data_IF_359119291698
#
_entry.id   IF_359119291698
#
_cell.length_a   1.000
_cell.length_b   1.000
_cell.length_c   1.000
_cell.angle_alpha   90.00
_cell.angle_beta   90.00
_cell.angle_gamma   90.00
#
_symmetry.space_group_name_H-M   'P 1'
#
loop_
_entity.id
_entity.type
_entity.pdbx_description
1 polymer ?
#
# COMPACT_ATOMS: atom_id res chain seq x y z
N UNK A 1 -20.15 13.27 -17.65
CA UNK A 1 -19.07 14.07 -17.41
C UNK A 1 -18.49 14.28 -15.63
N UNK A 2 -17.22 13.09 -15.37
CA UNK A 2 -17.38 13.14 -14.06
C UNK A 2 -16.78 14.45 -13.35
N UNK A 3 -16.99 15.50 -12.63
CA UNK A 3 -16.60 16.65 -12.32
C UNK A 3 -15.43 16.10 -11.35
N UNK A 4 -14.20 16.10 -12.05
CA UNK A 4 -13.01 15.61 -10.59
C UNK A 4 -12.87 16.98 -9.52
N UNK A 5 -13.62 16.73 -8.65
CA UNK A 5 -13.48 17.35 -7.43
C UNK A 5 -12.68 16.87 -6.23
N UNK A 6 -12.34 17.99 -5.41
CA UNK A 6 -11.60 17.22 -4.26
C UNK A 6 -11.81 16.39 -2.95
N UNK A 7 -12.94 16.33 -2.86
CA UNK A 7 -13.80 15.61 -2.08
C UNK A 7 -13.85 14.42 -3.15
N UNK A 8 -14.57 14.27 -3.84
CA UNK A 8 -14.11 13.11 -4.85
C UNK A 8 -12.88 12.38 -4.81
N UNK A 9 -11.86 13.02 -5.16
CA UNK A 9 -10.12 12.46 -4.91
C UNK A 9 -10.04 11.93 -4.27
N UNK A 10 -10.36 12.49 -2.51
CA UNK A 10 -10.12 12.24 -1.25
C UNK A 10 -10.78 10.93 -1.00
N UNK A 11 -12.08 10.72 -1.24
CA UNK A 11 -13.09 9.26 -1.11
C UNK A 11 -12.16 8.25 -1.86
N UNK A 12 -11.86 8.87 -3.37
CA UNK A 12 -11.65 7.36 -4.13
C UNK A 12 -10.26 7.27 -3.72
N UNK A 13 -9.14 7.97 -3.13
CA UNK A 13 -7.80 7.70 -2.38
C UNK A 13 -8.19 6.77 -1.09
N UNK A 14 -9.04 7.04 -0.51
CA UNK A 14 -9.40 6.52 0.55
C UNK A 14 -9.96 5.15 0.44
N UNK A 15 -10.94 4.99 -0.23
CA UNK A 15 -11.05 3.64 -0.86
C UNK A 15 -10.63 2.86 -1.91
N UNK A 16 -9.47 3.55 -2.63
CA UNK A 16 -8.45 2.83 -3.40
C UNK A 16 -7.16 2.31 -2.00
N UNK A 17 -6.97 2.84 -1.25
CA UNK A 17 -6.15 2.15 -0.24
C UNK A 17 -6.86 1.56 0.33
N UNK A 18 -8.42 1.83 1.30
CA UNK A 18 -8.73 0.77 1.69
C UNK A 18 -9.29 -0.76 1.05
N UNK A 19 -9.33 -0.94 0.12
CA UNK A 19 -9.02 -2.26 -0.60
C UNK A 19 -7.76 -2.99 -0.91
N UNK A 20 -6.74 -2.09 -1.40
CA UNK A 20 -5.36 -2.29 -1.71
C UNK A 20 -4.38 -2.81 -0.27
N UNK A 21 -4.91 -1.81 0.94
CA UNK A 21 -4.18 -2.26 2.28
C UNK A 21 -4.94 -3.52 2.59
N UNK A 22 -6.37 -3.61 2.26
CA UNK A 22 -6.83 -4.75 2.27
C UNK A 22 -6.44 -5.98 1.79
N UNK A 23 -6.21 -6.17 0.72
CA UNK A 23 -5.35 -6.82 -0.03
C UNK A 23 -3.89 -7.14 0.51
N UNK A 24 -3.51 -6.37 1.30
CA UNK A 24 -2.02 -6.75 1.77
C UNK A 24 -2.48 -7.59 2.74
N UNK A 25 -3.18 -7.23 3.66
CA UNK A 25 -3.89 -7.74 5.08
C UNK A 25 -4.12 -9.19 4.84
N UNK A 26 -5.23 -9.57 3.61
CA UNK A 26 -5.47 -10.61 3.44
C UNK A 26 -3.74 -11.54 2.62
N UNK A 27 -3.29 -11.30 1.99
CA UNK A 27 -1.93 -11.87 1.62
C UNK A 27 -1.13 -12.36 2.52
N UNK A 28 -0.50 -10.83 3.13
CA UNK A 28 0.15 -11.76 4.02
C UNK A 28 -0.47 -12.12 5.47
N UNK A 29 -1.64 -12.58 6.15
CA UNK A 29 -1.98 -12.72 7.23
C UNK A 29 -2.73 -13.99 6.60
N UNK A 30 -3.88 -14.07 5.68
CA UNK A 30 -4.58 -15.19 5.62
C UNK A 30 -3.70 -16.16 4.69
N UNK A 31 -3.11 -15.59 3.58
CA UNK A 31 -1.96 -16.20 2.42
C UNK A 31 -1.14 -16.32 3.17
N UNK A 32 -0.45 -16.30 4.19
CA UNK A 32 1.14 -16.49 4.44
C UNK A 32 2.18 -16.72 3.69
N UNK A 33 1.15 -18.56 3.56
CA UNK A 33 2.37 -19.66 2.62
C UNK A 33 2.45 -18.73 1.68
N UNK A 34 1.89 -18.47 0.68
CA UNK A 34 1.91 -18.27 -0.63
C UNK A 34 3.05 -16.38 -0.51
N UNK A 35 2.88 -15.79 0.20
CA UNK A 35 3.29 -14.89 0.83
C UNK A 35 5.13 -15.22 1.07
N UNK A 36 5.00 -16.01 1.74
CA UNK A 36 6.31 -16.76 1.53
C UNK A 36 7.02 -17.43 0.89
N UNK A 37 6.35 -18.09 0.04
CA UNK A 37 6.69 -18.17 -1.41
C UNK A 37 7.22 -16.99 -2.47
N UNK A 38 6.74 -15.73 -2.67
CA UNK A 38 7.14 -14.60 -2.99
C UNK A 38 8.41 -14.10 -2.12
N UNK A 39 8.83 -14.58 -0.90
CA UNK A 39 10.12 -14.06 -0.30
C UNK A 39 11.45 -14.84 -0.61
N UNK A 40 10.24 -16.44 -0.66
CA UNK A 40 12.01 -17.83 -0.62
C UNK A 40 11.77 -18.29 -1.25
N UNK A 41 13.13 -18.27 -2.32
CA UNK A 41 13.14 -19.36 -3.65
C UNK A 41 13.12 -20.59 -3.24
N UNK A 42 12.66 -21.74 -4.52
CA UNK A 42 12.20 -22.98 -4.40
C UNK A 42 12.83 -23.88 -3.61
N UNK A 43 14.52 -23.28 -3.37
CA UNK A 43 15.83 -24.14 -3.37
C UNK A 43 15.65 -24.26 -1.57
N UNK A 44 15.22 -22.68 -1.22
CA UNK A 44 15.07 -23.11 0.12
C UNK A 44 13.93 -23.04 0.76
N UNK A 45 12.78 -23.55 0.33
CA UNK A 45 11.99 -23.99 0.97
C UNK A 45 11.36 -25.48 2.05
N UNK A 46 12.96 -25.26 2.38
CA UNK A 46 12.46 -27.08 2.86
C UNK A 46 13.32 -26.62 4.06
N UNK A 47 14.48 -25.37 4.00
CA UNK A 47 14.65 -25.02 4.72
C UNK A 47 14.24 -24.95 6.43
N UNK A 48 14.77 -25.31 7.53
CA UNK A 48 13.87 -25.21 8.73
C UNK A 48 13.66 -24.00 9.34
N UNK A 49 14.14 -23.16 8.63
CA UNK A 49 14.00 -21.29 8.62
C UNK A 49 12.67 -21.08 7.91
N UNK A 50 12.39 -21.59 7.06
CA UNK A 50 11.18 -21.20 6.12
C UNK A 50 9.95 -21.16 6.97
N UNK A 51 9.29 -21.62 7.87
CA UNK A 51 8.15 -21.71 8.29
C UNK A 51 8.65 -20.77 9.56
N UNK A 52 9.20 -20.16 9.88
CA UNK A 52 9.87 -18.66 10.77
C UNK A 52 9.61 -17.48 9.62
N UNK A 53 10.14 -17.81 8.59
CA UNK A 53 9.71 -16.60 7.89
C UNK A 53 8.47 -16.26 7.48
N UNK A 54 7.37 -17.73 7.10
CA UNK A 54 6.17 -17.52 6.94
C UNK A 54 5.31 -16.60 8.21
N UNK A 55 5.92 -17.51 9.34
CA UNK A 55 5.60 -16.69 10.73
C UNK A 55 5.15 -15.52 10.45
N UNK A 56 6.08 -14.64 10.45
CA UNK A 56 6.44 -13.46 10.23
C UNK A 56 5.42 -12.27 9.00
N UNK A 57 4.68 -13.21 8.13
CA UNK A 57 4.04 -12.35 6.91
C UNK A 57 2.21 -11.97 7.98
N UNK A 58 2.18 -12.21 9.27
CA UNK A 58 1.06 -11.84 10.28
C UNK A 58 1.42 -10.45 10.69
N UNK A 59 2.23 -10.05 11.10
CA UNK A 59 3.28 -9.00 11.21
C UNK A 59 2.94 -7.48 10.44
N UNK A 60 3.62 -8.30 9.09
CA UNK A 60 3.50 -7.55 7.69
C UNK A 60 1.73 -7.17 7.41
N UNK A 61 1.11 -8.35 7.51
CA UNK A 61 -0.11 -8.15 7.37
C UNK A 61 -0.68 -7.32 8.19
N UNK A 62 -0.51 -7.37 9.58
CA UNK A 62 -1.15 -6.61 10.77
C UNK A 62 -0.78 -4.59 10.41
N UNK A 63 -0.10 -4.39 9.41
CA UNK A 63 0.72 -3.09 9.55
C UNK A 63 -0.41 -2.89 8.60
N UNK A 64 -0.52 -3.55 7.12
CA UNK A 64 -1.83 -3.14 6.44
C UNK A 64 -3.06 -3.63 6.42
N UNK A 65 -3.31 -4.02 8.15
CA UNK A 65 -4.66 -4.41 8.44
C UNK A 65 -4.83 -3.14 9.03
N UNK A 66 -4.06 -2.55 9.65
CA UNK A 66 -3.80 -1.18 10.39
C UNK A 66 -4.13 0.47 9.51
N UNK A 67 -3.69 0.42 8.32
CA UNK A 67 -3.54 1.26 7.19
C UNK A 67 -5.06 1.22 6.88
N UNK A 68 -5.71 -0.36 6.28
CA UNK A 68 -7.09 -0.26 5.78
C UNK A 68 -7.83 0.05 6.64
N UNK A 69 -7.73 -0.26 8.14
CA UNK A 69 -8.77 -0.05 9.72
C UNK A 69 -8.99 1.75 9.21
N UNK A 70 -7.65 2.48 8.75
CA UNK A 70 -7.51 3.68 9.12
C UNK A 70 -8.50 4.36 7.87
N UNK A 71 -7.90 3.60 6.56
CA UNK A 71 -9.02 4.49 5.11
C UNK A 71 -10.55 3.87 5.68
N UNK A 72 -11.12 3.21 5.77
CA UNK A 72 -12.40 2.20 6.50
C UNK A 72 -12.82 3.66 7.63
N UNK A 73 -12.28 3.71 8.64
CA UNK A 73 -12.92 4.88 9.64
C UNK A 73 -12.80 6.38 8.98
N UNK A 74 -11.75 6.72 8.26
CA UNK A 74 -12.55 7.98 7.63
C UNK A 74 -13.67 8.01 6.67
N UNK A 75 -13.46 6.55 5.65
CA UNK A 75 -14.73 6.56 4.93
C UNK A 75 -16.06 6.71 5.42
N UNK A 76 -16.26 5.74 6.67
CA UNK A 76 -16.98 5.87 7.64
C UNK A 76 -17.58 7.20 8.02
N UNK A 77 -16.80 8.00 8.52
CA UNK A 77 -16.92 9.81 9.51
C UNK A 77 -17.31 10.43 7.94
N UNK A 78 -16.57 10.24 6.55
CA UNK A 78 -17.16 11.09 5.63
C UNK A 78 -18.89 10.65 5.27
N UNK A 79 -19.21 9.45 5.47
CA UNK A 79 -20.41 8.99 5.33
C UNK A 79 -21.56 8.89 6.45
N UNK A 80 -21.42 9.17 7.27
CA UNK A 80 -22.31 9.59 8.27
C UNK A 80 -21.98 11.28 8.65
N UNK A 81 -21.50 11.75 8.04
CA UNK A 81 -21.24 13.36 8.30
C UNK A 81 -20.80 14.20 9.13
N UNK A 82 -19.88 12.78 9.46
CA UNK A 82 -19.26 13.81 11.33
C UNK A 82 -18.22 14.90 10.49
N UNK A 83 -18.43 16.02 11.50
CA UNK A 83 -17.33 17.05 11.61
C UNK A 83 -15.66 16.34 12.46
N UNK A 84 -15.26 15.96 11.57
CA UNK A 84 -14.05 15.12 11.78
C UNK A 84 -13.11 15.26 10.84
N UNK A 85 -11.40 15.68 10.71
CA UNK A 85 -11.12 15.69 10.03
C UNK A 85 -11.65 16.26 8.52
N UNK A 86 -12.66 17.46 8.39
CA UNK A 86 -13.33 18.23 7.88
C UNK A 86 -12.46 18.90 6.76
N UNK A 87 -11.37 19.63 7.42
CA UNK A 87 -10.43 20.71 7.19
C UNK A 87 -9.56 20.34 5.76
N UNK A 88 -9.47 21.02 5.23
CA UNK A 88 -8.53 20.49 3.46
C UNK A 88 -7.23 20.45 4.43
N UNK A 89 -7.01 21.28 5.13
CA UNK A 89 -4.81 20.58 5.52
C UNK A 89 -5.05 19.63 6.67
N UNK A 90 -6.53 18.64 7.05
CA UNK A 90 -5.89 17.71 7.80
C UNK A 90 -6.10 16.35 6.85
N UNK A 91 -7.05 16.77 6.07
CA UNK A 91 -7.19 15.82 4.76
C UNK A 91 -5.75 16.02 3.94
N UNK A 92 -5.39 16.39 3.53
CA UNK A 92 -3.52 16.77 2.54
C UNK A 92 -2.98 16.42 3.74
N UNK A 93 -2.81 16.29 4.69
CA UNK A 93 -1.44 15.53 5.88
C UNK A 93 -1.92 14.03 5.66
N UNK A 94 -2.32 13.46 5.90
CA UNK A 94 -3.72 12.20 6.06
C UNK A 94 -2.66 11.91 4.51
N UNK A 95 -3.76 11.91 3.62
CA UNK A 95 -2.98 11.74 2.17
C UNK A 95 -1.95 11.78 2.21
N UNK A 96 -1.01 12.65 2.53
CA UNK A 96 0.31 12.79 2.24
C UNK A 96 1.35 11.73 3.24
N UNK A 97 0.42 11.03 3.60
CA UNK A 97 0.91 10.01 4.96
C UNK A 97 0.88 8.79 4.42
N UNK A 98 -0.63 8.49 3.60
CA UNK A 98 -1.23 7.21 2.88
C UNK A 98 -0.12 7.54 1.48
N UNK A 99 0.15 8.33 0.81
CA UNK A 99 0.77 8.05 -0.30
C UNK A 99 2.55 7.93 0.30
N UNK A 100 2.92 8.52 1.24
CA UNK A 100 4.29 8.17 1.82
C UNK A 100 4.49 6.34 2.20
N UNK A 101 3.05 5.82 2.89
CA UNK A 101 3.19 4.78 3.01
C UNK A 101 3.30 3.37 1.52
N UNK A 102 2.72 3.88 0.88
CA UNK A 102 2.94 3.21 -0.72
C UNK A 102 4.09 3.68 -1.30
N UNK A 103 4.75 4.91 -1.34
CA UNK A 103 6.06 5.06 -1.70
C UNK A 103 7.37 4.65 -0.84
N UNK A 104 7.00 3.78 0.41
CA UNK A 104 7.91 3.15 0.92
C UNK A 104 8.68 1.79 0.23
N UNK A 105 7.75 1.31 -0.43
CA UNK A 105 8.56 -0.02 -1.10
C UNK A 105 9.31 0.45 -2.26
N UNK A 106 8.99 1.60 -2.97
CA UNK A 106 10.37 2.22 -3.88
C UNK A 106 11.61 2.26 -3.20
N UNK A 107 11.62 2.50 -1.99
CA UNK A 107 12.89 2.77 -1.17
C UNK A 107 13.98 1.45 -0.89
N UNK A 108 13.10 0.30 -0.97
CA UNK A 108 13.91 -0.87 -0.99
C UNK A 108 13.60 -1.45 -2.49
N UNK A 109 12.58 -1.60 -3.54
CA UNK A 109 12.49 -2.22 -4.41
C UNK A 109 13.33 -1.13 -6.13
N UNK A 110 13.47 0.10 -5.50
CA UNK A 110 13.67 0.77 -6.98
C UNK A 110 15.73 0.50 -6.61
N UNK A 111 16.90 0.53 -5.42
CA UNK A 111 18.29 0.26 -5.17
C UNK A 111 17.90 -1.44 -6.17
N UNK A 112 17.14 -2.23 -5.36
CA UNK A 112 17.50 -3.40 -5.79
C UNK A 112 17.23 -3.70 -7.41
N UNK A 113 16.19 -2.90 -8.40
CA UNK A 113 16.38 -3.04 -9.98
C UNK A 113 17.27 -2.63 -10.32
N UNK A 114 17.96 -1.25 -9.68
CA UNK A 114 19.10 -0.39 -10.32
C UNK A 114 20.42 -1.74 -10.30
N UNK A 115 20.24 -2.19 -9.28
CA UNK A 115 21.54 -3.01 -9.46
C UNK A 115 21.43 -4.34 -9.97
N UNK A 116 20.39 -4.45 -11.04
CA UNK A 116 20.38 -5.35 -12.07
C UNK A 116 19.73 -6.90 -11.41
N UNK A 117 18.63 -6.30 -10.47
CA UNK A 117 17.57 -6.81 -9.93
C UNK A 117 17.93 -8.46 -9.30
N UNK A 118 16.70 -9.37 -9.76
CA UNK A 118 17.34 -10.72 -8.89
C UNK A 118 18.34 -11.32 -9.80
N UNK A 119 19.46 -11.95 -8.72
CA UNK A 119 20.81 -12.06 -8.71
C UNK A 119 20.91 -13.75 -8.16
N UNK A 120 20.84 -14.25 -9.59
CA UNK A 120 20.61 -16.15 -8.80
C UNK A 120 19.23 -16.63 -8.30
N UNK A 121 19.68 -16.57 -6.95
CA UNK A 121 18.20 -16.72 -6.06
C UNK A 121 18.22 -15.94 -4.80
N UNK A 122 18.84 -14.99 -4.67
CA UNK A 122 18.81 -13.84 -4.04
C UNK A 122 18.05 -12.31 -4.78
N UNK A 123 16.94 -11.43 -3.82
CA UNK A 123 16.24 -10.79 -4.03
C UNK A 123 14.83 -11.76 -4.98
N UNK A 124 13.87 -10.93 -5.28
CA UNK A 124 13.01 -10.95 -6.32
C UNK A 124 13.11 -10.03 -7.40
N UNK A 125 12.07 -10.76 -8.55
CA UNK A 125 12.53 -9.66 -10.03
C UNK A 125 11.42 -9.01 -9.78
N UNK A 126 11.83 -7.58 -9.75
CA UNK A 126 10.99 -6.05 -9.59
C UNK A 126 10.39 -6.15 -10.42
N UNK A 127 10.58 -6.38 -11.63
CA UNK A 127 9.85 -6.51 -13.18
C UNK A 127 8.84 -7.25 -13.76
N UNK A 128 8.77 -8.67 -12.58
CA UNK A 128 7.57 -9.60 -13.33
C UNK A 128 7.16 -10.53 -12.51
N UNK A 129 6.74 -11.13 -12.81
CA UNK A 129 5.44 -11.82 -11.68
C UNK A 129 5.34 -10.85 -10.12
N UNK A 130 4.57 -11.52 -9.34
CA UNK A 130 3.40 -10.79 -8.46
C UNK A 130 4.37 -9.22 -7.62
N UNK A 131 5.66 -9.41 -7.92
CA UNK A 131 6.43 -8.03 -6.93
C UNK A 131 6.07 -7.24 -7.68
N UNK A 132 6.28 -7.38 -9.60
CA UNK A 132 5.71 -6.31 -10.38
C UNK A 132 4.35 -5.58 -10.10
N UNK A 133 3.97 -6.92 -9.88
CA UNK A 133 1.93 -6.47 -9.62
C UNK A 133 2.38 -5.74 -8.56
N UNK A 134 2.65 -5.42 -7.30
CA UNK A 134 2.53 -4.96 -6.25
C UNK A 134 3.43 -3.27 -6.52
N UNK A 135 4.87 -3.38 -7.63
CA UNK A 135 5.59 -2.80 -7.61
C UNK A 135 4.48 -1.50 -8.66
N UNK A 136 3.90 -1.71 -9.33
CA UNK A 136 2.83 -0.94 -10.20
C UNK A 136 1.93 -0.42 -9.71
N UNK A 137 1.03 -1.05 -8.85
CA UNK A 137 0.00 -0.89 -8.03
C UNK A 137 0.35 0.31 -6.86
N UNK A 138 1.38 0.00 -6.01
CA UNK A 138 2.05 0.75 -5.19
C UNK A 138 2.32 2.54 -5.50
N UNK A 139 2.98 1.89 -7.14
CA UNK A 139 3.26 3.60 -7.94
C UNK A 139 1.53 4.26 -8.15
N UNK A 140 0.62 3.44 -8.27
CA UNK A 140 -0.31 3.96 -8.79
C UNK A 140 -1.16 5.01 -7.28
N UNK A 141 -1.04 3.88 -6.54
CA UNK A 141 -1.72 4.49 -4.87
C UNK A 141 -0.96 5.90 -4.33
N UNK A 142 0.38 5.94 -4.35
CA UNK A 142 1.41 6.73 -4.24
C UNK A 142 0.86 8.27 -4.87
N UNK A 143 0.82 7.89 -6.24
CA UNK A 143 0.71 8.81 -6.71
C UNK A 143 -0.92 9.41 -6.84
N UNK A 144 -2.18 8.48 -6.76
CA UNK A 144 -3.50 9.27 -6.31
C UNK A 144 -3.64 9.80 -5.09
N UNK A 145 -3.12 9.36 -3.94
CA UNK A 145 -2.92 9.73 -2.92
C UNK A 145 -2.22 11.23 -2.70
N UNK A 146 -1.09 11.21 -3.27
CA UNK A 146 -0.36 12.82 -4.11
C UNK A 146 -0.89 13.65 -4.96
N UNK A 147 -1.85 13.59 -5.23
CA UNK A 147 -2.65 14.05 -6.53
C UNK A 147 -3.68 14.57 -5.37
N UNK A 148 -4.56 13.81 -4.74
CA UNK A 148 -5.81 14.23 -4.22
C UNK A 148 -4.81 15.01 -2.59
N UNK A 149 -3.62 14.64 -2.30
CA UNK A 149 -3.29 15.80 -1.34
C UNK A 149 -3.21 17.24 -1.67
N UNK A 150 -2.39 17.00 -2.76
CA UNK A 150 -1.97 18.04 -3.76
C UNK A 150 -3.52 18.85 -4.08
N UNK A 151 -4.43 18.49 -4.54
CA UNK A 151 -6.01 18.87 -4.52
C UNK A 151 -6.47 19.12 -3.53
N UNK A 152 -6.43 19.01 -2.00
CA UNK A 152 -6.51 19.60 -0.55
C UNK A 152 -5.77 21.00 -0.55
N UNK A 153 -4.76 20.82 -0.84
CA UNK A 153 -4.12 22.31 -0.73
C UNK A 153 -4.10 23.67 -1.77
N UNK A 154 -4.20 23.04 -2.80
CA UNK A 154 -4.79 24.28 -3.84
C UNK A 154 -6.28 24.74 -3.95
N UNK A 155 -7.25 24.23 -3.31
CA UNK A 155 -8.39 24.68 -3.22
C UNK A 155 -8.80 25.39 -1.70
N UNK A 156 -7.65 26.10 -1.31
CA UNK A 156 -8.05 27.30 -0.05
C UNK A 156 -8.40 28.31 -0.39
N UNK A 157 -8.72 28.41 -1.59
CA UNK A 157 -9.20 30.04 -1.60
C UNK A 157 -10.80 30.06 -2.03
#
# INVERSE_FOLDING_TARGET
>A
MLLITRDNLYNSSLLASFLWFGAGFHFFTIQRTKAGELLVPKSQRRSPIYPTLVATGPFLGGFNGAWALLCGILLGIRYQELDLFEAPGERMVILGVISSAHFSQFLGNVPILVNGERRGETYWPVLSGQMMYIFFVDLVQAALAAVAAGAQFFSTE
#
